data_IF_433206151332
#
_entry.id   IF_433206151332
#
_cell.length_a   1.000
_cell.length_b   1.000
_cell.length_c   1.000
_cell.angle_alpha   90.00
_cell.angle_beta   90.00
_cell.angle_gamma   90.00
#
_symmetry.space_group_name_H-M   'P 1'
#
loop_
_entity.id
_entity.type
_entity.pdbx_description
1 polymer ?
#
# COMPACT_ATOMS: atom_id res chain seq x y z
N UNK A 1 11.77 -22.32 -7.72
CA UNK A 1 10.37 -21.29 -6.76
C UNK A 1 9.56 -21.27 -7.81
N UNK A 2 8.43 -20.97 -7.14
CA UNK A 2 7.02 -20.89 -7.55
C UNK A 2 6.75 -19.92 -7.78
N UNK A 3 5.83 -19.36 -8.77
CA UNK A 3 5.09 -17.78 -9.22
C UNK A 3 4.70 -17.40 -6.98
N UNK A 4 3.97 -18.05 -6.56
CA UNK A 4 3.68 -18.00 -5.35
C UNK A 4 5.48 -17.04 -4.30
N UNK A 5 6.19 -18.27 -4.52
CA UNK A 5 6.92 -17.19 -3.96
C UNK A 5 7.36 -16.05 -4.27
N UNK A 6 7.43 -16.41 -5.49
CA UNK A 6 8.22 -14.61 -5.97
C UNK A 6 7.40 -13.51 -5.72
N UNK A 7 5.88 -14.12 -5.75
CA UNK A 7 4.93 -12.93 -5.79
C UNK A 7 4.95 -12.55 -3.87
N UNK A 8 5.10 -13.54 -3.16
CA UNK A 8 5.45 -12.97 -1.70
C UNK A 8 6.36 -12.21 -1.69
N UNK A 9 7.41 -12.29 -2.26
CA UNK A 9 8.60 -11.97 -2.34
C UNK A 9 8.46 -10.35 -2.68
N UNK A 10 7.33 -10.05 -3.81
CA UNK A 10 7.63 -8.75 -4.22
C UNK A 10 6.35 -8.12 -3.31
N UNK A 11 5.20 -8.78 -2.89
CA UNK A 11 4.62 -8.23 -1.35
C UNK A 11 5.38 -7.99 -0.28
N UNK A 12 6.37 -8.49 -0.13
CA UNK A 12 7.20 -7.84 1.04
C UNK A 12 7.97 -6.77 1.07
N UNK A 13 8.92 -6.70 -0.37
CA UNK A 13 9.12 -5.52 -0.61
C UNK A 13 8.11 -4.23 -0.77
N UNK A 14 6.98 -4.83 -1.12
CA UNK A 14 5.57 -3.45 -1.66
C UNK A 14 5.78 -2.97 -0.28
N UNK A 15 5.44 -4.24 0.42
CA UNK A 15 5.10 -3.70 2.10
C UNK A 15 6.16 -2.56 3.00
N UNK A 16 7.75 -2.35 2.32
CA UNK A 16 8.48 -1.87 2.63
C UNK A 16 7.77 -0.48 2.62
N UNK A 17 7.21 0.19 1.15
CA UNK A 17 6.63 1.06 0.99
C UNK A 17 5.84 1.90 1.79
N UNK A 18 5.11 1.16 2.47
CA UNK A 18 3.84 1.58 3.36
C UNK A 18 3.68 2.39 3.97
N UNK A 19 3.15 3.78 3.85
CA UNK A 19 3.03 5.07 3.98
C UNK A 19 3.26 6.14 3.49
N UNK A 20 4.29 5.60 2.28
CA UNK A 20 4.82 6.44 1.20
C UNK A 20 3.66 6.61 0.01
N UNK A 21 3.44 7.57 -0.70
CA UNK A 21 2.96 7.69 -1.93
C UNK A 21 4.56 8.55 -2.89
N UNK A 22 4.87 7.81 -3.57
CA UNK A 22 6.35 7.73 -4.17
C UNK A 22 5.45 8.61 -5.67
N UNK A 23 6.34 9.13 -6.18
CA UNK A 23 5.53 10.12 -7.51
C UNK A 23 6.10 9.11 -8.75
N UNK A 24 7.07 8.32 -8.45
CA UNK A 24 7.72 7.68 -9.30
C UNK A 24 7.09 6.04 -9.94
N UNK A 25 6.70 5.31 -10.80
CA UNK A 25 6.21 4.34 -11.30
C UNK A 25 7.27 3.26 -10.53
N UNK A 26 6.45 1.89 -9.57
CA UNK A 26 7.82 1.63 -8.84
C UNK A 26 8.22 0.09 -9.68
N UNK A 27 7.75 0.09 -11.25
CA UNK A 27 7.91 -0.92 -12.36
C UNK A 27 9.03 -0.34 -13.10
N UNK A 28 9.27 0.71 -13.44
CA UNK A 28 10.47 1.60 -14.19
C UNK A 28 11.86 1.26 -12.97
N UNK A 29 11.58 1.88 -11.80
CA UNK A 29 12.43 1.34 -10.90
C UNK A 29 13.03 -0.19 -10.69
N UNK A 30 12.02 -1.00 -10.73
CA UNK A 30 12.84 -2.32 -10.93
C UNK A 30 13.54 -2.67 -12.61
N UNK A 31 12.64 -2.32 -13.20
CA UNK A 31 13.60 -2.30 -14.73
C UNK A 31 14.96 -2.18 -14.99
N UNK A 32 14.87 -0.20 -14.15
CA UNK A 32 16.17 -0.27 -13.86
C UNK A 32 17.49 -0.39 -13.05
N UNK A 33 16.87 -1.27 -11.92
CA UNK A 33 17.77 -1.84 -11.15
C UNK A 33 17.80 -3.74 -11.69
N UNK A 34 17.31 -3.92 -13.02
CA UNK A 34 17.33 -5.33 -12.95
C UNK A 34 18.59 -5.11 -14.37
N UNK A 35 18.41 -3.77 -14.96
CA UNK A 35 18.80 -3.47 -16.09
C UNK A 35 19.02 -4.36 -17.83
N UNK A 36 20.01 -4.70 -18.79
CA UNK A 36 20.24 -6.04 -19.58
C UNK A 36 19.35 -7.38 -19.00
N UNK A 37 19.39 -7.13 -17.65
CA UNK A 37 19.08 -8.89 -17.40
C UNK A 37 17.48 -8.90 -17.28
N UNK A 38 16.43 -7.78 -17.69
CA UNK A 38 15.31 -7.34 -17.71
C UNK A 38 15.03 -8.47 -18.88
N UNK A 39 15.82 -8.23 -20.23
CA UNK A 39 15.15 -8.51 -21.44
C UNK A 39 14.94 -10.12 -20.57
N UNK A 40 14.08 -10.81 -21.39
CA UNK A 40 13.27 -12.61 -21.21
C UNK A 40 13.22 -12.99 -19.88
N UNK A 41 13.31 -11.98 -19.07
CA UNK A 41 12.40 -12.12 -18.07
C UNK A 41 11.13 -11.91 -17.29
N UNK A 42 11.04 -12.81 -16.11
CA UNK A 42 9.51 -12.62 -15.44
C UNK A 42 9.48 -11.56 -14.99
N UNK A 43 8.05 -10.48 -14.52
CA UNK A 43 7.89 -9.23 -13.67
C UNK A 43 6.90 -9.59 -12.81
N UNK A 44 7.06 -9.55 -11.88
CA UNK A 44 6.05 -9.61 -10.46
C UNK A 44 5.28 -8.22 -10.29
N UNK A 45 4.43 -8.07 -10.13
CA UNK A 45 3.44 -6.77 -9.79
C UNK A 45 2.13 -7.06 -8.97
N UNK A 46 2.48 -6.30 -8.27
CA UNK A 46 1.05 -6.50 -6.97
C UNK A 46 0.09 -5.67 -7.09
N UNK A 47 -0.04 -4.98 -8.33
CA UNK A 47 -1.04 -4.54 -8.52
C UNK A 47 -1.01 -4.62 -10.60
N UNK A 48 -1.71 -4.43 -11.25
CA UNK A 48 -1.86 -4.56 -12.78
C UNK A 48 -1.17 -3.03 -13.05
N UNK A 49 -0.13 -3.36 -14.22
CA UNK A 49 0.42 -2.29 -14.48
C UNK A 49 -0.68 -1.48 -15.49
N UNK A 50 -0.20 -0.10 -15.13
CA UNK A 50 -1.07 1.18 -15.48
C UNK A 50 -0.91 1.36 -16.78
N UNK A 51 -1.80 1.52 -17.98
CA UNK A 51 -1.84 1.06 -19.23
C UNK A 51 -2.76 3.32 -19.69
N UNK A 52 -2.52 4.33 -19.15
CA UNK A 52 -2.82 5.55 -18.80
C UNK A 52 -1.67 6.61 -18.48
N UNK A 53 -1.54 7.60 -19.48
CA UNK A 53 -0.64 8.37 -19.30
C UNK A 53 -0.92 9.20 -17.89
N UNK A 54 0.02 9.50 -16.70
CA UNK A 54 -0.56 10.00 -15.63
C UNK A 54 0.59 11.23 -15.76
N UNK A 55 1.08 11.16 -14.35
CA UNK A 55 2.40 12.07 -14.08
C UNK A 55 3.37 11.50 -14.81
N UNK A 56 3.32 10.32 -15.07
CA UNK A 56 4.23 9.59 -15.37
C UNK A 56 4.60 8.88 -16.71
N UNK A 57 4.99 8.08 -17.85
CA UNK A 57 4.60 7.05 -19.03
C UNK A 57 3.83 6.13 -18.10
N UNK A 58 2.98 5.33 -18.71
CA UNK A 58 2.71 3.97 -18.62
C UNK A 58 3.40 2.60 -18.04
N UNK A 59 3.71 2.13 -17.15
CA UNK A 59 4.55 0.74 -16.85
C UNK A 59 4.12 -0.03 -17.82
N UNK A 60 2.87 -0.38 -18.40
CA UNK A 60 2.88 -1.59 -19.73
C UNK A 60 3.62 -1.23 -20.43
N UNK A 61 4.09 0.07 -21.17
CA UNK A 61 4.99 0.09 -21.90
C UNK A 61 6.14 0.16 -22.23
N UNK A 62 6.44 0.33 -20.79
CA UNK A 62 8.29 0.02 -19.56
C UNK A 62 8.55 -1.50 -20.14
N UNK A 63 7.42 -2.44 -20.03
CA UNK A 63 7.62 -3.67 -19.55
C UNK A 63 7.75 -4.18 -20.73
N UNK A 64 7.28 -3.64 -21.78
CA UNK A 64 6.93 -4.20 -23.16
C UNK A 64 8.67 -3.47 -24.00
N UNK A 65 9.17 -2.72 -23.59
CA UNK A 65 10.26 -2.09 -24.60
C UNK A 65 11.14 -2.92 -23.63
N UNK A 66 11.69 -3.15 -22.43
CA UNK A 66 12.11 -3.88 -21.57
C UNK A 66 12.38 -5.69 -22.32
N UNK A 67 11.53 -5.79 -22.91
CA UNK A 67 11.45 -7.20 -23.69
C UNK A 67 11.17 -8.62 -22.47
N UNK A 68 10.32 -8.15 -21.62
CA UNK A 68 9.69 -8.87 -20.63
C UNK A 68 8.93 -10.04 -21.52
N UNK A 69 9.45 -11.23 -20.91
CA UNK A 69 8.93 -12.64 -21.76
C UNK A 69 6.98 -12.92 -21.18
N UNK A 70 7.30 -12.12 -19.61
CA UNK A 70 5.85 -12.77 -18.77
C UNK A 70 5.81 -12.22 -17.73
N UNK A 71 4.38 -11.36 -17.55
CA UNK A 71 4.17 -10.75 -16.52
C UNK A 71 3.19 -11.66 -15.49
N UNK A 72 3.47 -11.89 -13.69
CA UNK A 72 2.80 -12.25 -13.36
C UNK A 72 1.88 -11.20 -11.91
N UNK A 73 0.44 -10.83 -12.37
CA UNK A 73 -0.06 -10.07 -11.84
C UNK A 73 -0.64 -10.36 -10.27
N UNK A 74 -0.81 -9.88 -9.64
CA UNK A 74 -1.42 -10.56 -8.29
C UNK A 74 -3.29 -9.88 -7.99
N UNK A 75 -3.67 -9.30 -8.39
CA UNK A 75 -4.06 -8.03 -8.71
C UNK A 75 -4.89 -7.19 -9.84
N UNK A 76 -6.30 -7.42 -10.38
CA UNK A 76 -6.09 -6.37 -11.64
C UNK A 76 -6.93 -5.30 -10.75
N UNK A 77 -6.43 -4.04 -11.61
CA UNK A 77 -6.81 -2.84 -11.11
C UNK A 77 -8.04 -2.02 -11.59
N UNK A 78 -9.17 -1.81 -10.55
CA UNK A 78 -10.37 -1.49 -10.78
C UNK A 78 -10.34 -0.07 -11.14
N UNK A 79 -9.70 0.70 -11.41
CA UNK A 79 -9.68 1.87 -11.83
C UNK A 79 -9.96 1.86 -13.43
N UNK A 80 -11.18 2.83 -13.65
CA UNK A 80 -11.42 3.19 -14.56
C UNK A 80 -10.82 3.24 -15.80
N UNK A 81 -9.48 3.65 -15.50
CA UNK A 81 -8.52 4.28 -16.67
C UNK A 81 -7.30 2.87 -16.81
N UNK A 82 -7.69 2.22 -16.29
CA UNK A 82 -6.59 0.78 -16.11
C UNK A 82 -7.55 -0.26 -16.13
N UNK A 83 -8.44 -0.66 -15.41
CA UNK A 83 -9.49 -1.93 -15.49
C UNK A 83 -8.94 -3.17 -16.31
N UNK A 84 -7.99 -3.67 -16.86
CA UNK A 84 -7.76 -4.46 -17.53
C UNK A 84 -6.94 -4.13 -18.89
N UNK A 85 -7.22 -2.85 -19.03
CA UNK A 85 -6.40 -2.12 -20.33
C UNK A 85 -4.60 -2.86 -19.97
N UNK A 86 -4.11 -2.54 -18.90
CA UNK A 86 -2.76 -2.68 -18.85
C UNK A 86 -1.89 -4.08 -19.32
N UNK A 87 -3.04 -5.41 -18.97
CA UNK A 87 -2.91 -6.76 -18.92
C UNK A 87 -3.37 -6.80 -20.19
N UNK A 88 -4.46 -5.98 -21.41
CA UNK A 88 -4.65 -6.83 -22.50
C UNK A 88 -3.44 -6.45 -23.39
N UNK A 89 -2.76 -5.11 -23.10
CA UNK A 89 -1.84 -4.43 -24.07
C UNK A 89 -0.82 -5.13 -24.09
N UNK A 90 -0.36 -5.84 -22.37
CA UNK A 90 0.64 -6.96 -22.52
C UNK A 90 0.99 -7.88 -23.30
N UNK A 91 -0.73 -8.56 -23.41
CA UNK A 91 -0.69 -9.81 -24.05
C UNK A 91 -0.76 -9.51 -25.55
N UNK A 92 -1.48 -8.38 -26.18
CA UNK A 92 -1.32 -7.98 -27.72
C UNK A 92 0.02 -7.74 -28.21
N UNK A 93 1.27 -7.35 -26.99
CA UNK A 93 2.02 -7.09 -27.47
C UNK A 93 3.22 -8.12 -27.46
N UNK A 94 2.23 -9.43 -27.36
CA UNK A 94 3.06 -11.57 -26.52
C UNK A 94 3.69 -11.41 -26.29
N UNK A 95 3.44 -10.72 -24.64
CA UNK A 95 3.75 -11.18 -23.35
C UNK A 95 2.69 -12.06 -22.87
N UNK A 96 3.38 -13.35 -22.03
CA UNK A 96 2.45 -13.82 -21.29
C UNK A 96 2.32 -13.67 -20.15
N UNK A 97 1.07 -13.38 -20.02
CA UNK A 97 0.38 -12.67 -18.64
C UNK A 97 -0.34 -13.51 -17.89
N UNK A 98 -0.04 -14.07 -16.40
CA UNK A 98 -0.82 -14.46 -15.22
C UNK A 98 -1.19 -13.78 -14.28
N UNK A 99 -2.67 -13.88 -14.01
CA UNK A 99 -3.58 -13.15 -13.13
C UNK A 99 -4.19 -14.12 -11.97
N UNK A 100 -3.95 -13.46 -10.74
CA UNK A 100 -4.63 -13.38 -9.42
C UNK A 100 -3.71 -14.45 -8.38
N UNK A 101 -2.45 -14.69 -8.87
CA UNK A 101 -1.55 -14.62 -7.51
C UNK A 101 -1.50 -14.01 -6.58
N UNK A 102 -1.63 -14.44 -5.64
CA UNK A 102 -1.68 -14.03 -4.16
C UNK A 102 -2.61 -12.80 -3.94
N UNK A 103 -3.43 -12.84 -4.78
CA UNK A 103 -4.68 -11.63 -4.47
C UNK A 103 -5.40 -11.56 -3.41
N UNK A 104 -5.87 -12.22 -2.57
CA UNK A 104 -5.90 -11.72 -1.44
C UNK A 104 -5.00 -11.10 -0.05
N UNK A 105 -3.55 -11.37 -0.41
CA UNK A 105 -2.38 -10.59 0.20
C UNK A 105 -2.27 -9.99 -0.32
N UNK A 106 -2.12 -9.14 -1.90
CA UNK A 106 -2.23 -8.00 -2.66
C UNK A 106 -3.44 -7.01 -2.12
N UNK A 107 -4.64 -7.23 -2.32
CA UNK A 107 -5.66 -6.95 -2.04
C UNK A 107 -5.84 -6.34 -0.44
N UNK A 108 -4.99 -6.92 0.65
CA UNK A 108 -5.38 -6.39 1.81
C UNK A 108 -3.88 -5.25 1.80
N UNK A 109 -3.16 -5.14 1.39
CA UNK A 109 -1.92 -4.21 1.07
C UNK A 109 -2.60 -3.00 0.10
N UNK A 110 -3.77 -2.99 -0.93
CA UNK A 110 -4.02 -1.95 -1.13
C UNK A 110 -5.31 -1.96 -0.90
N UNK A 111 -5.75 -2.22 0.10
CA UNK A 111 -7.68 -2.00 0.66
C UNK A 111 -7.56 -0.49 0.68
N UNK A 112 -7.08 0.57 1.03
CA UNK A 112 -7.57 2.08 1.20
C UNK A 112 -7.35 2.48 -0.22
N UNK A 113 -7.01 2.00 -1.29
CA UNK A 113 -6.87 2.45 -2.85
C UNK A 113 -8.60 1.89 -2.98
N UNK A 114 -8.55 0.53 -3.14
CA UNK A 114 -9.55 0.03 -3.78
C UNK A 114 -11.15 0.31 -2.69
N UNK A 115 -10.74 0.93 -1.60
CA UNK A 115 -11.96 0.95 -0.57
C UNK A 115 -12.83 2.52 -1.57
N UNK A 116 -11.66 3.54 -1.79
CA UNK A 116 -11.72 4.46 -2.77
C UNK A 116 -12.75 4.77 -3.75
N UNK A 117 -11.57 4.06 -4.54
CA UNK A 117 -11.95 3.61 -6.20
C UNK A 117 -13.73 2.57 -6.38
N UNK A 118 -13.64 1.98 -5.36
CA UNK A 118 -14.92 0.72 -5.62
C UNK A 118 -16.09 1.44 -4.74
N UNK A 119 -16.05 1.88 -3.52
CA UNK A 119 -16.78 2.17 -2.58
C UNK A 119 -17.26 3.91 -2.42
N UNK A 120 -16.29 4.65 -3.07
CA UNK A 120 -16.04 6.30 -3.53
C UNK A 120 -16.29 6.36 -1.92
N UNK A 121 -15.50 5.79 -0.67
CA UNK A 121 -15.47 6.12 0.75
C UNK A 121 -13.87 5.80 0.90
N UNK A 122 -13.20 6.14 2.14
CA UNK A 122 -12.35 5.96 2.96
C UNK A 122 -11.98 4.96 3.46
N UNK A 123 -11.13 3.57 3.83
CA UNK A 123 -10.92 2.65 4.22
C UNK A 123 -11.08 2.91 5.74
N UNK A 124 -12.19 3.09 7.16
CA UNK A 124 -11.47 3.32 8.30
C UNK A 124 -11.03 2.13 9.11
N UNK A 125 -9.91 3.03 9.81
CA UNK A 125 -9.46 2.13 10.90
C UNK A 125 -10.04 2.64 12.26
N UNK A 126 -10.70 2.11 13.33
CA UNK A 126 -11.44 2.58 14.72
C UNK A 126 -9.75 1.71 15.70
N UNK A 127 -9.20 2.87 16.20
CA UNK A 127 -8.07 2.31 17.68
C UNK A 127 -8.61 2.53 19.11
N UNK A 128 -8.58 1.52 19.22
CA UNK A 128 -8.89 1.87 20.99
C UNK A 128 -7.48 1.13 22.10
N UNK A 129 -7.65 2.25 22.86
CA UNK A 129 -6.69 1.27 24.16
C UNK A 129 -7.85 1.09 25.50
N UNK A 130 -7.74 0.14 25.90
CA UNK A 130 -8.82 -0.47 27.33
C UNK A 130 -7.82 -0.97 28.20
N UNK A 131 -8.63 -0.79 30.01
CA UNK A 131 -8.19 -1.95 30.43
C UNK A 131 -9.03 -3.14 30.14
N UNK A 132 -8.42 -4.29 30.72
CA UNK A 132 -9.03 -5.43 30.49
C UNK A 132 -10.49 -5.94 30.92
N UNK A 133 -10.95 -5.13 31.95
CA UNK A 133 -12.46 -4.47 31.79
C UNK A 133 -12.99 -3.62 30.97
N UNK A 134 -12.57 -3.38 30.33
CA UNK A 134 -12.96 -1.94 28.80
C UNK A 134 -12.82 -0.24 29.03
N UNK A 135 -12.03 -0.42 30.35
CA UNK A 135 -12.03 1.09 30.97
C UNK A 135 -10.91 1.83 29.52
N UNK A 136 -11.15 3.16 29.60
CA UNK A 136 -10.17 4.00 28.95
C UNK A 136 -9.88 5.00 29.82
N UNK A 137 -10.21 5.46 30.66
CA UNK A 137 -9.65 5.96 31.99
C UNK A 137 -10.50 5.54 33.16
N UNK A 138 -9.84 6.02 34.22
CA UNK A 138 -10.72 5.98 35.69
C UNK A 138 -11.40 6.74 35.85
N UNK A 139 -12.36 6.84 37.22
CA UNK A 139 -13.60 7.85 37.20
C UNK A 139 -12.89 9.15 37.43
N UNK A 140 -11.82 9.54 37.61
CA UNK A 140 -11.32 10.87 37.88
C UNK A 140 -10.86 11.12 36.59
N UNK A 141 -11.06 10.73 35.40
CA UNK A 141 -10.25 11.25 34.42
C UNK A 141 -8.69 10.68 33.54
N UNK A 142 -8.05 10.02 34.65
CA UNK A 142 -6.77 9.39 34.97
C UNK A 142 -6.63 8.64 33.45
N UNK A 143 -5.65 8.57 32.63
CA UNK A 143 -5.88 7.79 31.06
C UNK A 143 -4.18 7.77 30.78
N UNK A 144 -3.36 7.97 31.46
CA UNK A 144 -2.00 7.22 30.77
C UNK A 144 -1.84 6.59 32.55
N UNK A 145 -0.94 5.54 32.13
CA UNK A 145 -0.61 4.70 30.65
C UNK A 145 -1.55 3.29 30.47
N UNK A 146 -2.42 3.44 30.66
CA UNK A 146 -3.16 2.06 30.09
C UNK A 146 -2.48 0.67 29.53
N UNK A 147 -2.21 1.69 28.09
CA UNK A 147 -1.24 0.67 27.12
C UNK A 147 0.30 0.93 27.57
N UNK A 148 1.19 -0.25 26.92
CA UNK A 148 2.33 -0.13 27.15
C UNK A 148 3.05 0.47 25.79
N UNK A 149 4.43 0.46 25.93
CA UNK A 149 5.12 1.23 24.90
C UNK A 149 5.13 0.11 23.72
N UNK A 150 5.17 -0.34 23.66
CA UNK A 150 4.81 -1.75 22.32
C UNK A 150 3.60 -1.43 21.82
N UNK A 151 2.49 -1.45 22.46
CA UNK A 151 1.25 -0.88 21.64
C UNK A 151 1.29 0.44 21.36
N UNK A 152 1.93 1.33 21.78
CA UNK A 152 2.22 2.98 21.40
C UNK A 152 3.16 3.05 20.52
N UNK A 153 3.99 1.92 20.30
CA UNK A 153 4.73 2.06 18.68
C UNK A 153 3.64 1.50 17.74
N UNK A 154 3.10 0.34 18.07
CA UNK A 154 2.30 -0.19 16.88
C UNK A 154 0.93 0.80 16.30
N UNK A 155 0.83 1.31 17.24
CA UNK A 155 -0.32 3.22 17.17
C UNK A 155 0.58 4.35 16.27
N UNK A 156 1.70 4.04 16.58
CA UNK A 156 2.71 4.74 16.01
C UNK A 156 2.65 4.44 13.84
N UNK A 157 3.10 2.80 13.71
CA UNK A 157 3.20 2.91 12.77
C UNK A 157 1.95 2.52 11.81
N UNK A 158 0.22 2.52 13.15
CA UNK A 158 -0.83 2.79 12.20
C UNK A 158 -1.00 3.86 11.73
N UNK A 159 -0.69 4.98 12.31
CA UNK A 159 -0.76 6.49 12.00
C UNK A 159 -0.02 6.40 10.81
N UNK A 160 1.41 5.91 10.32
CA UNK A 160 2.39 6.31 9.53
C UNK A 160 1.37 5.81 8.06
N UNK A 161 0.65 4.77 8.48
CA UNK A 161 -0.17 4.18 7.37
C UNK A 161 -1.04 4.47 6.80
N UNK A 162 -1.84 5.42 7.54
CA UNK A 162 -3.18 6.22 6.86
C UNK A 162 -2.63 7.81 6.68
N UNK A 163 -3.57 7.98 5.78
CA UNK A 163 -3.55 9.57 5.06
C UNK A 163 -4.07 10.59 5.88
N UNK A 164 -4.92 10.35 6.95
CA UNK A 164 -5.62 11.42 7.68
C UNK A 164 -5.91 10.82 8.98
N UNK A 165 -5.81 11.53 10.53
CA UNK A 165 -6.10 11.03 11.66
C UNK A 165 -7.34 11.63 11.99
N UNK A 166 -8.23 10.95 13.09
CA UNK A 166 -9.71 11.62 13.41
C UNK A 166 -9.90 11.44 15.52
N UNK A 167 -9.96 12.26 15.48
CA UNK A 167 -10.07 12.39 16.79
C UNK A 167 -11.43 13.67 17.29
N UNK A 168 -12.57 13.35 18.29
CA UNK A 168 -13.18 14.15 18.93
C UNK A 168 -12.94 15.56 19.76
N UNK A 169 -13.20 16.56 20.00
CA UNK A 169 -12.70 17.77 20.79
C UNK A 169 -12.63 17.03 22.18
N UNK A 170 -13.12 16.30 22.71
CA UNK A 170 -12.70 15.98 24.32
C UNK A 170 -11.48 15.56 24.09
N UNK A 171 -10.79 14.32 23.21
CA UNK A 171 -9.63 14.04 22.97
C UNK A 171 -8.34 15.57 23.30
N UNK A 172 -8.77 16.69 22.19
CA UNK A 172 -7.83 17.25 22.45
C UNK A 172 -7.58 18.19 24.00
N UNK A 173 -8.51 18.63 23.80
CA UNK A 173 -8.76 19.28 25.29
C UNK A 173 -8.09 18.29 26.52
N UNK A 174 -8.34 17.55 26.52
CA UNK A 174 -7.64 16.29 27.19
C UNK A 174 -6.55 16.19 27.59
N UNK A 175 -6.27 15.68 26.45
CA UNK A 175 -5.00 14.76 25.90
C UNK A 175 -4.04 15.98 25.40
N UNK A 176 -4.36 17.02 24.98
CA UNK A 176 -3.38 17.84 23.83
C UNK A 176 -2.34 17.34 22.86
N UNK A 177 -2.83 16.32 22.03
CA UNK A 177 -1.89 15.47 21.33
C UNK A 177 -1.41 15.67 20.43
N UNK A 178 -0.69 15.54 19.77
CA UNK A 178 0.59 15.86 18.78
C UNK A 178 -0.52 15.18 17.14
N UNK A 179 -0.60 13.85 17.27
CA UNK A 179 -0.99 13.01 16.66
C UNK A 179 -0.38 12.53 15.32
N UNK A 180 0.90 12.79 15.81
CA UNK A 180 2.22 12.72 14.26
C UNK A 180 2.52 11.27 14.39
N UNK A 181 3.16 10.40 13.55
CA UNK A 181 4.00 9.34 13.45
C UNK A 181 5.09 9.77 13.32
N UNK A 182 5.71 9.09 14.59
CA UNK A 182 7.36 9.73 14.84
C UNK A 182 8.17 8.37 14.94
N UNK A 183 7.69 7.48 14.32
CA UNK A 183 8.79 6.42 13.44
C UNK A 183 9.70 6.80 12.51
N UNK A 184 11.08 6.39 12.53
CA UNK A 184 11.95 6.78 11.39
C UNK A 184 11.35 5.54 10.24
N UNK A 185 11.62 6.33 8.89
CA UNK A 185 11.12 5.58 7.78
C UNK A 185 9.28 5.56 7.84
N UNK A 186 8.34 6.64 8.00
CA UNK A 186 7.40 6.67 7.83
C UNK A 186 7.59 8.63 7.73
N UNK A 187 6.54 8.98 6.47
CA UNK A 187 6.38 10.21 6.11
C UNK A 187 5.83 10.81 7.17
N UNK A 188 6.80 12.36 7.46
CA UNK A 188 6.48 12.87 9.06
C UNK A 188 5.74 13.93 8.13
N UNK A 189 3.74 14.04 8.21
CA UNK A 189 3.56 14.71 8.05
C UNK A 189 2.60 15.72 9.23
N UNK A 190 2.81 17.29 8.80
CA UNK A 190 2.27 18.05 9.95
C UNK A 190 0.87 17.98 9.60
N UNK A 191 0.21 18.17 11.04
CA UNK A 191 -1.20 18.71 11.15
C UNK A 191 -1.73 19.68 9.95
N UNK A 192 -2.61 19.55 9.48
CA UNK A 192 -3.21 20.36 8.05
C UNK A 192 -4.05 21.29 9.12
#
# INVERSE_FOLDING_TARGET
MSDVDHMRAALALARRGLGETAPNPSVTIALAMAGPDARGATAYVTLEPCAHVGKTPPCTEALIEAGIARVVVAVRDPDKRVNGQGIARLRDAGIEVTEDICRAEASILNAGFFSVIQQGRPLVRLKLASTLDGRIATKSGESQWISGPEARRATHAMRGRHDALMVGVGTVLADNPELTCRLAGFRQRGMI
#
